data_IF_410225097204
#
_entry.id   IF_410225097204
#
_cell.length_a   1.000
_cell.length_b   1.000
_cell.length_c   1.000
_cell.angle_alpha   90.00
_cell.angle_beta   90.00
_cell.angle_gamma   90.00
#
_symmetry.space_group_name_H-M   'P 1'
#
loop_
_entity.id
_entity.type
_entity.pdbx_description
1 polymer ?
#
# COMPACT_ATOMS: atom_id res chain seq x y z
N UNK A 1 -21.88 -2.65 -2.69
CA UNK A 1 -21.02 -2.22 -4.19
C UNK A 1 -21.34 -3.72 -4.75
N UNK A 2 -21.21 -5.09 -4.18
CA UNK A 2 -20.94 -6.04 -4.91
C UNK A 2 -22.10 -5.92 -6.18
N UNK A 3 -23.20 -5.68 -5.90
CA UNK A 3 -24.28 -5.38 -6.39
C UNK A 3 -23.66 -4.80 -7.48
N UNK A 4 -23.02 -3.66 -7.70
CA UNK A 4 -22.32 -2.72 -8.67
C UNK A 4 -21.54 -3.06 -9.65
N UNK A 5 -20.53 -4.17 -9.07
CA UNK A 5 -19.75 -4.94 -9.60
C UNK A 5 -20.13 -5.87 -10.53
N UNK A 6 -20.96 -6.43 -10.45
CA UNK A 6 -22.22 -7.80 -11.01
C UNK A 6 -22.97 -6.50 -12.38
N UNK A 7 -23.65 -5.95 -12.17
CA UNK A 7 -24.29 -5.18 -12.71
C UNK A 7 -23.27 -4.13 -13.88
N UNK A 8 -21.94 -3.70 -13.65
CA UNK A 8 -21.44 -3.73 -14.67
C UNK A 8 -20.46 -4.73 -15.53
N UNK A 9 -20.34 -5.55 -15.11
CA UNK A 9 -19.98 -6.89 -15.63
C UNK A 9 -20.94 -7.58 -16.57
N UNK A 10 -22.10 -7.50 -16.45
CA UNK A 10 -23.24 -7.68 -16.85
C UNK A 10 -23.13 -7.01 -18.05
N UNK A 11 -23.24 -5.57 -17.99
CA UNK A 11 -22.94 -4.75 -19.01
C UNK A 11 -22.17 -4.65 -19.97
N UNK A 12 -20.93 -5.01 -19.08
CA UNK A 12 -19.42 -5.53 -20.41
C UNK A 12 -19.73 -7.04 -20.59
N UNK A 13 -20.61 -7.89 -21.20
CA UNK A 13 -20.89 -9.39 -21.30
C UNK A 13 -20.06 -10.29 -20.49
N UNK A 14 -20.16 -9.98 -19.46
CA UNK A 14 -19.36 -11.03 -18.18
C UNK A 14 -18.22 -10.98 -17.75
N UNK A 15 -17.69 -9.71 -18.41
CA UNK A 15 -15.76 -9.64 -18.08
C UNK A 15 -15.65 -8.01 -17.53
N UNK A 16 -14.74 -8.13 -16.45
CA UNK A 16 -13.87 -7.05 -16.41
C UNK A 16 -13.83 -5.99 -17.24
N UNK A 17 -14.27 -4.57 -17.31
CA UNK A 17 -14.31 -3.52 -17.97
C UNK A 17 -12.57 -3.32 -18.19
N UNK A 18 -11.74 -2.92 -18.84
CA UNK A 18 -10.13 -2.35 -19.04
C UNK A 18 -10.68 -0.74 -19.02
N UNK A 19 -9.82 -0.57 -17.99
CA UNK A 19 -9.82 1.60 -17.81
C UNK A 19 -8.44 1.55 -18.34
N UNK A 20 -7.66 2.36 -19.13
CA UNK A 20 -6.55 2.99 -18.98
C UNK A 20 -6.49 4.23 -18.53
N UNK A 21 -5.73 5.02 -17.34
CA UNK A 21 -5.66 6.04 -17.19
C UNK A 21 -3.78 6.88 -17.74
N UNK A 22 -3.89 7.38 -18.82
CA UNK A 22 -2.55 7.61 -18.80
C UNK A 22 -1.79 8.85 -18.09
N UNK A 23 -2.90 9.89 -17.21
CA UNK A 23 -2.47 10.61 -16.39
C UNK A 23 -2.64 10.48 -15.13
N UNK A 24 -2.30 9.42 -14.63
CA UNK A 24 -3.35 9.18 -12.81
C UNK A 24 -2.54 9.72 -11.90
N UNK A 25 -1.98 10.75 -12.20
CA UNK A 25 -1.40 12.18 -11.04
C UNK A 25 -1.93 11.70 -9.56
N UNK A 26 -3.08 11.52 -8.81
CA UNK A 26 -2.93 11.24 -7.86
C UNK A 26 -4.09 10.05 -7.59
N UNK A 27 -4.17 9.25 -8.61
CA UNK A 27 -4.55 8.00 -8.78
C UNK A 27 -5.92 7.57 -8.06
N UNK A 28 -7.15 8.20 -7.92
CA UNK A 28 -8.01 8.34 -7.41
C UNK A 28 -8.59 7.65 -8.77
N UNK A 29 -8.64 7.90 -10.11
CA UNK A 29 -9.34 6.90 -11.09
C UNK A 29 -9.41 5.46 -11.16
N UNK A 30 -7.70 5.33 -10.81
CA UNK A 30 -7.32 3.44 -11.22
C UNK A 30 -8.09 3.28 -9.79
N UNK A 31 -7.63 4.00 -8.58
CA UNK A 31 -8.69 3.20 -7.46
C UNK A 31 -9.85 3.15 -7.57
N UNK A 32 -10.51 3.77 -8.31
CA UNK A 32 -12.17 3.33 -8.11
C UNK A 32 -12.08 2.62 -8.91
N UNK A 33 -11.86 2.55 -10.32
CA UNK A 33 -11.88 1.20 -11.19
C UNK A 33 -11.42 0.22 -10.60
N UNK A 34 -10.40 -0.04 -9.84
CA UNK A 34 -10.32 -0.94 -9.15
C UNK A 34 -11.56 -1.52 -8.13
N UNK A 35 -12.26 -0.39 -7.69
CA UNK A 35 -13.07 -0.92 -6.21
C UNK A 35 -14.12 -1.15 -7.41
N UNK A 36 -14.38 -0.83 -8.47
CA UNK A 36 -15.44 -1.18 -9.15
C UNK A 36 -15.45 -2.55 -9.70
N UNK A 37 -14.26 -3.09 -9.31
CA UNK A 37 -14.22 -4.40 -10.54
C UNK A 37 -13.55 -4.36 -11.89
N UNK A 38 -12.95 -2.99 -12.13
CA UNK A 38 -12.11 -3.26 -13.94
C UNK A 38 -10.65 -3.56 -13.68
N UNK A 39 -10.04 -4.15 -14.77
CA UNK A 39 -8.92 -4.31 -15.08
C UNK A 39 -8.50 -2.54 -14.85
N UNK A 40 -7.87 -2.24 -14.36
CA UNK A 40 -7.13 -0.45 -14.32
C UNK A 40 -5.87 -0.48 -14.69
N UNK A 41 -5.25 0.06 -15.67
CA UNK A 41 -4.01 0.58 -16.23
C UNK A 41 -3.97 1.67 -15.58
N UNK A 42 -2.80 2.30 -15.12
CA UNK A 42 -2.11 3.70 -14.89
C UNK A 42 -1.19 3.83 -15.45
N UNK A 43 -0.64 5.26 -15.51
CA UNK A 43 0.89 5.74 -15.95
C UNK A 43 0.47 6.82 -16.09
N UNK A 44 1.86 7.47 -15.61
CA UNK A 44 2.14 8.81 -15.48
C UNK A 44 3.47 9.21 -15.97
N UNK A 45 3.91 10.19 -16.70
CA UNK A 45 5.23 10.53 -17.14
C UNK A 45 6.29 10.96 -16.24
N UNK A 46 5.60 11.68 -15.07
CA UNK A 46 6.12 12.63 -13.56
C UNK A 46 6.36 10.99 -12.85
N UNK A 47 7.92 10.71 -12.85
CA UNK A 47 8.65 9.72 -11.79
C UNK A 47 7.69 9.51 -10.55
N UNK A 48 7.46 11.23 -9.95
CA UNK A 48 6.74 11.61 -8.45
C UNK A 48 5.60 10.54 -8.43
N UNK A 49 5.00 11.22 -9.33
CA UNK A 49 3.38 10.41 -9.70
C UNK A 49 3.08 9.07 -9.57
N UNK A 50 4.43 8.50 -10.72
CA UNK A 50 4.04 7.24 -11.01
C UNK A 50 4.60 6.32 -9.53
N UNK A 51 5.32 6.61 -9.10
CA UNK A 51 6.01 6.19 -7.68
C UNK A 51 4.89 6.26 -6.37
N UNK A 52 4.50 7.47 -6.36
CA UNK A 52 2.64 7.39 -5.25
C UNK A 52 2.00 6.43 -5.92
N UNK A 53 1.79 6.29 -7.10
CA UNK A 53 0.59 4.85 -8.00
C UNK A 53 1.35 4.04 -7.24
N UNK A 54 1.74 3.61 -7.47
CA UNK A 54 2.68 2.27 -7.53
C UNK A 54 3.04 1.96 -5.53
N UNK A 55 2.84 3.14 -4.61
CA UNK A 55 3.20 2.94 -3.27
C UNK A 55 1.33 3.08 -3.02
N UNK A 56 0.59 3.20 -3.65
CA UNK A 56 -0.89 3.51 -2.98
C UNK A 56 -1.66 2.12 -3.63
N UNK A 57 -1.41 2.28 -4.71
CA UNK A 57 -2.23 0.23 -5.43
C UNK A 57 -1.55 -0.58 -5.18
N UNK A 58 -0.32 -0.94 -5.28
CA UNK A 58 0.27 -1.95 -6.05
C UNK A 58 1.21 -2.34 -4.68
N UNK A 59 2.05 -1.86 -3.90
CA UNK A 59 2.97 -2.21 -3.33
C UNK A 59 2.14 -2.10 -1.61
N UNK A 60 1.12 -1.88 -1.74
CA UNK A 60 0.26 -2.45 -0.16
C UNK A 60 -0.15 -3.56 -0.03
N UNK A 61 -0.73 -4.42 -1.49
CA UNK A 61 -1.31 -5.35 -2.23
C UNK A 61 -0.15 -6.84 -2.09
N UNK A 62 0.96 -5.98 -2.70
CA UNK A 62 1.80 -7.10 -2.87
C UNK A 62 2.57 -7.38 -1.53
N UNK A 63 3.08 -6.27 -0.48
CA UNK A 63 3.79 -6.35 0.85
C UNK A 63 2.67 -6.06 2.04
N UNK A 64 1.61 -6.57 1.88
CA UNK A 64 0.69 -6.67 2.91
C UNK A 64 1.35 -7.71 3.69
N UNK A 65 1.27 -7.37 4.93
CA UNK A 65 1.88 -8.30 6.05
C UNK A 65 3.68 -8.49 5.98
N UNK A 66 4.52 -8.04 5.33
CA UNK A 66 5.33 -7.86 4.97
C UNK A 66 6.24 -6.99 6.11
N UNK A 67 7.16 -7.88 6.68
CA UNK A 67 8.05 -6.52 7.56
C UNK A 67 8.91 -6.50 6.99
N UNK A 68 9.97 -5.06 6.89
CA UNK A 68 11.18 -4.84 5.98
C UNK A 68 11.97 -4.22 7.22
N UNK A 69 13.16 -4.18 7.09
CA UNK A 69 13.95 -3.34 7.62
C UNK A 69 13.76 -2.20 7.23
N UNK A 70 14.04 -0.99 7.87
CA UNK A 70 14.01 0.50 7.50
C UNK A 70 15.47 0.81 6.90
N UNK A 71 15.69 1.57 5.91
CA UNK A 71 17.11 1.85 5.15
C UNK A 71 18.34 2.39 6.40
N UNK A 72 19.37 2.00 6.04
CA UNK A 72 20.13 2.13 7.11
C UNK A 72 20.56 3.55 7.78
N UNK A 73 20.52 4.27 6.53
CA UNK A 73 20.44 5.93 6.83
C UNK A 73 19.26 6.42 7.71
N UNK A 74 18.11 5.59 7.52
CA UNK A 74 17.19 5.71 8.33
C UNK A 74 17.44 5.32 9.62
N UNK A 75 18.02 4.37 10.00
CA UNK A 75 17.95 3.81 11.45
C UNK A 75 19.39 4.27 12.06
N UNK A 76 20.03 4.45 11.38
CA UNK A 76 21.92 5.78 11.76
C UNK A 76 21.28 6.96 12.51
N UNK A 77 19.95 7.42 11.75
CA UNK A 77 19.44 9.32 12.49
C UNK A 77 18.50 9.03 13.44
N UNK A 78 19.27 9.29 14.66
CA UNK A 78 18.24 9.13 15.84
C UNK A 78 17.61 10.34 15.77
N UNK A 79 17.64 11.55 15.38
CA UNK A 79 16.45 12.64 15.26
C UNK A 79 15.30 11.78 14.08
N UNK A 80 15.68 11.07 13.03
CA UNK A 80 14.73 10.93 12.27
C UNK A 80 13.72 9.62 12.99
N UNK A 81 14.28 8.99 13.51
CA UNK A 81 13.90 8.18 14.18
C UNK A 81 12.76 8.57 15.34
N UNK A 82 13.48 9.27 15.87
CA UNK A 82 12.30 10.42 17.11
C UNK A 82 11.21 10.91 16.56
N UNK A 83 11.32 11.63 15.47
CA UNK A 83 10.17 12.27 14.33
C UNK A 83 9.52 11.38 14.31
N UNK A 84 10.14 10.42 13.58
CA UNK A 84 9.15 9.14 12.82
C UNK A 84 8.29 8.27 14.23
N UNK A 85 8.81 8.68 15.41
CA UNK A 85 7.90 7.63 16.63
C UNK A 85 7.32 8.67 17.25
N UNK A 86 7.44 9.86 16.89
CA UNK A 86 6.31 10.91 17.79
C UNK A 86 5.34 11.09 16.75
N UNK A 87 5.46 11.14 15.55
CA UNK A 87 4.29 10.95 14.61
C UNK A 87 3.61 10.05 14.50
N UNK A 88 4.03 8.92 15.06
CA UNK A 88 3.14 7.80 15.23
C UNK A 88 2.42 7.55 16.11
N UNK A 89 2.88 8.18 17.32
CA UNK A 89 1.99 8.47 19.05
C UNK A 89 0.91 9.34 18.31
N UNK A 90 0.71 10.29 17.57
CA UNK A 90 -0.41 11.52 17.42
C UNK A 90 -0.93 10.70 16.18
N UNK A 91 -1.37 9.30 15.45
CA UNK A 91 -2.29 8.54 14.71
C UNK A 91 -3.34 8.49 15.80
N UNK A 92 -4.67 8.27 15.14
CA UNK A 92 -5.94 7.63 15.64
C UNK A 92 -5.10 6.24 16.24
N UNK A 93 -6.15 5.54 17.21
CA UNK A 93 -6.00 4.56 17.21
C UNK A 93 -5.73 3.37 16.68
N UNK A 94 -6.44 3.81 15.22
CA UNK A 94 -6.79 2.65 14.35
C UNK A 94 -4.94 3.22 13.20
N UNK A 95 -4.83 3.97 13.35
CA UNK A 95 -3.57 4.82 12.14
C UNK A 95 -2.57 3.91 13.51
N UNK A 96 -2.42 3.76 14.45
CA UNK A 96 -1.60 3.14 15.94
C UNK A 96 -1.49 1.33 15.52
N UNK A 97 -2.73 1.01 15.17
CA UNK A 97 -2.50 -0.50 15.04
C UNK A 97 -1.70 -0.90 13.70
N UNK A 98 -2.34 -0.30 12.85
CA UNK A 98 -1.65 -0.66 11.12
C UNK A 98 -0.35 -0.28 11.01
N UNK A 99 0.22 0.50 12.49
CA UNK A 99 1.91 0.00 12.48
C UNK A 99 2.49 -0.56 13.21
N UNK A 100 2.07 -0.96 14.26
CA UNK A 100 2.64 -2.09 15.30
C UNK A 100 2.87 -3.30 14.66
N UNK A 101 2.47 -3.52 13.83
CA UNK A 101 3.27 -4.60 12.63
C UNK A 101 4.46 -4.10 11.77
N UNK A 102 4.11 -2.73 11.34
CA UNK A 102 5.56 -1.93 10.46
C UNK A 102 6.71 -2.21 11.04
N UNK A 103 6.57 -1.40 12.43
CA UNK A 103 7.55 -1.32 13.24
C UNK A 103 8.25 -2.61 14.34
N UNK A 104 7.61 -3.75 14.21
CA UNK A 104 8.31 -5.11 15.15
C UNK A 104 8.74 -5.93 14.14
N UNK A 105 9.74 -5.13 13.77
CA UNK A 105 10.97 -5.97 12.20
C UNK A 105 11.67 -6.85 13.55
N UNK A 106 11.64 -6.93 14.73
CA UNK A 106 12.28 -7.55 15.86
C UNK A 106 11.57 -8.25 16.52
N UNK A 107 11.71 -9.60 16.20
CA UNK A 107 12.24 -10.84 17.74
C UNK A 107 11.47 -12.14 16.83
N UNK A 108 12.10 -12.83 16.45
CA UNK A 108 11.94 -14.59 15.72
C UNK A 108 13.16 -15.17 14.90
N UNK A 109 14.10 -15.32 16.05
CA UNK A 109 14.69 -16.55 15.72
C UNK A 109 15.34 -16.80 16.88
N UNK A 110 15.07 -16.94 18.03
CA UNK A 110 15.15 -17.75 19.35
C UNK A 110 15.91 -19.26 18.53
N UNK A 111 16.98 -19.77 18.20
CA UNK A 111 17.60 -21.06 17.78
C UNK A 111 17.14 -21.88 19.66
N UNK A 112 16.48 -22.80 19.62
CA UNK A 112 16.55 -23.43 20.22
C UNK A 112 18.22 -24.43 20.33
N UNK A 113 19.18 -24.17 20.90
CA UNK A 113 20.01 -24.57 20.90
C UNK A 113 19.99 -26.34 21.94
N UNK A 114 19.52 -27.03 21.79
CA UNK A 114 19.82 -28.61 22.32
C UNK A 114 20.66 -28.80 23.01
N UNK A 115 21.94 -28.46 24.13
CA UNK A 115 22.99 -29.04 24.86
C UNK A 115 22.36 -29.45 26.35
#
# INVERSE_FOLDING_TARGET
>A
MNWFREEIKKAYGGRAPRVLDPFAGSEAIPLEAMRLGCEATAIDINPVAWFILKCTLEYPQKHAGQVQPLPKFALESSEFIRIRREQALRLTPIGQAHLKPLALGASGHERMDNG
#
